data_IF_893603874034
#
_entry.id   IF_893603874034
#
_cell.length_a   1.000
_cell.length_b   1.000
_cell.length_c   1.000
_cell.angle_alpha   90.00
_cell.angle_beta   90.00
_cell.angle_gamma   90.00
#
_symmetry.space_group_name_H-M   'P 1'
#
loop_
_entity.id
_entity.type
_entity.pdbx_description
1 polymer ?
#
# COMPACT_ATOMS: atom_id res chain seq x y z
N UNK A 1 1.28 18.20 -22.52
CA UNK A 1 1.60 18.92 -21.64
C UNK A 1 1.40 18.74 -19.95
N UNK A 2 2.11 17.89 -19.73
CA UNK A 2 1.81 17.24 -18.06
C UNK A 2 2.35 18.14 -17.28
N UNK A 3 1.15 18.94 -16.23
CA UNK A 3 1.16 20.26 -15.38
C UNK A 3 1.37 18.99 -14.51
N UNK A 4 2.69 19.56 -14.19
CA UNK A 4 3.52 19.75 -12.86
C UNK A 4 2.77 20.18 -12.26
N UNK A 5 2.04 19.76 -11.45
CA UNK A 5 1.48 19.93 -9.79
C UNK A 5 1.75 21.31 -9.56
N UNK A 6 1.51 22.45 -9.80
CA UNK A 6 1.98 23.74 -9.08
C UNK A 6 2.44 24.10 -7.98
N UNK A 7 3.94 23.67 -7.73
CA UNK A 7 4.38 23.43 -6.42
C UNK A 7 4.24 24.81 -6.12
N UNK A 8 3.30 25.11 -4.93
CA UNK A 8 3.16 26.71 -3.79
C UNK A 8 4.42 26.79 -3.72
N UNK A 9 4.88 27.95 -4.65
CA UNK A 9 6.14 28.71 -4.13
C UNK A 9 5.94 29.61 -2.94
N UNK A 10 6.31 29.29 -1.31
CA UNK A 10 6.14 30.37 -0.45
C UNK A 10 6.09 29.40 0.49
N UNK A 11 5.80 27.89 0.66
CA UNK A 11 5.69 27.47 2.15
C UNK A 11 7.07 26.91 2.31
N UNK A 12 7.43 27.19 4.04
CA UNK A 12 8.63 26.74 4.78
C UNK A 12 8.96 25.21 4.50
N UNK A 13 10.29 24.75 4.30
CA UNK A 13 10.63 23.75 3.91
C UNK A 13 9.99 22.67 5.54
N UNK A 14 8.96 22.25 5.34
CA UNK A 14 7.92 21.42 6.58
C UNK A 14 9.06 19.75 6.88
N UNK A 15 9.89 20.50 7.75
CA UNK A 15 11.15 19.66 8.99
C UNK A 15 10.50 18.33 9.17
N UNK A 16 10.49 16.81 8.77
CA UNK A 16 10.08 16.40 9.06
C UNK A 16 11.05 14.87 9.22
N UNK A 17 11.23 14.19 10.19
CA UNK A 17 11.94 12.75 10.18
C UNK A 17 11.23 11.29 9.99
N UNK A 18 12.26 10.54 9.98
CA UNK A 18 11.56 8.92 9.62
C UNK A 18 9.85 8.94 10.56
N UNK A 19 10.70 9.37 11.91
CA UNK A 19 10.16 9.08 13.29
C UNK A 19 8.74 9.62 13.31
N UNK A 20 8.54 10.49 12.51
CA UNK A 20 7.20 12.01 12.17
C UNK A 20 6.00 10.52 11.64
N UNK A 21 6.48 9.00 11.05
CA UNK A 21 5.78 8.33 10.31
C UNK A 21 5.58 7.43 10.98
N UNK A 22 6.24 7.02 12.16
CA UNK A 22 5.94 5.56 12.53
C UNK A 22 5.06 6.01 13.49
N UNK A 23 3.76 4.81 13.74
CA UNK A 23 3.18 4.72 14.44
C UNK A 23 3.35 4.10 15.72
N UNK A 24 2.73 4.35 17.12
CA UNK A 24 3.14 3.58 18.11
C UNK A 24 2.58 2.20 18.03
N UNK A 25 2.23 1.37 16.87
CA UNK A 25 1.48 0.07 16.83
C UNK A 25 3.27 -0.74 16.48
N UNK A 26 2.97 -1.60 17.32
CA UNK A 26 3.81 -2.85 17.11
C UNK A 26 3.68 -3.59 15.89
N UNK A 27 4.98 -3.77 15.32
CA UNK A 27 4.70 -4.71 13.90
C UNK A 27 4.59 -5.93 14.28
N UNK A 28 3.59 -6.85 13.62
CA UNK A 28 2.95 -7.86 13.89
C UNK A 28 3.48 -8.93 13.03
N UNK A 29 4.37 -8.85 12.02
CA UNK A 29 4.98 -9.17 11.10
C UNK A 29 6.07 -10.91 11.17
N UNK A 30 5.76 -11.57 10.55
CA UNK A 30 6.91 -12.64 11.30
C UNK A 30 8.71 -11.91 11.05
N UNK A 31 9.43 -12.46 12.15
CA UNK A 31 10.65 -12.38 11.88
C UNK A 31 11.38 -12.74 10.64
N UNK A 32 11.95 -11.47 10.36
CA UNK A 32 12.29 -11.77 8.41
C UNK A 32 11.37 -11.83 7.35
N UNK A 33 10.20 -11.36 7.57
CA UNK A 33 9.44 -10.97 6.93
C UNK A 33 9.86 -9.17 6.15
N UNK A 34 10.06 -9.79 4.68
CA UNK A 34 10.04 -8.48 3.76
C UNK A 34 9.91 -7.01 3.65
N UNK A 35 7.86 -7.39 4.54
CA UNK A 35 7.81 -6.32 4.48
C UNK A 35 7.65 -5.06 5.72
N UNK A 36 8.84 -5.69 6.27
CA UNK A 36 9.75 -4.16 7.04
C UNK A 36 10.73 -3.85 6.30
N UNK A 37 10.75 -4.39 5.61
CA UNK A 37 12.42 -3.65 4.54
C UNK A 37 11.24 -2.44 3.84
N UNK A 38 10.32 -3.03 3.07
CA UNK A 38 9.42 -2.02 2.52
C UNK A 38 8.50 -1.05 3.65
N UNK A 39 7.95 -1.57 4.41
CA UNK A 39 7.62 0.01 5.70
C UNK A 39 8.99 0.83 6.12
N UNK A 40 10.36 0.53 6.31
CA UNK A 40 11.28 1.35 6.86
C UNK A 40 11.31 2.12 5.58
N UNK A 41 11.44 1.55 4.22
CA UNK A 41 11.62 2.55 3.48
C UNK A 41 10.48 3.85 2.58
N UNK A 42 9.58 2.87 3.11
CA UNK A 42 8.44 4.27 3.01
C UNK A 42 8.45 5.61 3.70
N UNK A 43 8.84 5.17 5.39
CA UNK A 43 9.19 5.97 6.55
C UNK A 43 10.22 6.82 5.98
N UNK A 44 11.62 5.95 5.57
CA UNK A 44 12.50 6.83 5.39
C UNK A 44 12.26 7.96 3.80
N UNK A 45 11.39 7.44 2.85
CA UNK A 45 11.49 8.17 2.20
C UNK A 45 10.60 9.58 1.56
N UNK A 46 8.82 9.20 2.79
CA UNK A 46 8.15 10.47 2.63
C UNK A 46 8.47 11.82 3.22
N UNK A 47 9.77 11.65 4.36
CA UNK A 47 10.42 13.38 5.01
C UNK A 47 10.98 13.79 3.69
N UNK A 48 11.74 12.99 2.99
CA UNK A 48 12.00 13.80 1.66
C UNK A 48 11.20 14.66 0.68
N UNK A 49 10.34 14.01 1.02
CA UNK A 49 9.15 14.44 -0.51
C UNK A 49 8.54 15.66 0.14
N UNK A 50 8.91 16.09 1.46
CA UNK A 50 8.55 17.48 1.84
C UNK A 50 6.82 17.82 2.24
N UNK A 51 6.02 16.73 2.30
CA UNK A 51 4.57 17.02 2.19
C UNK A 51 4.01 16.48 3.57
N UNK A 52 3.09 17.31 4.26
CA UNK A 52 2.70 17.19 5.79
C UNK A 52 1.88 15.53 6.13
N UNK A 53 2.61 15.08 6.87
CA UNK A 53 1.95 13.84 7.27
C UNK A 53 0.27 13.54 6.91
N UNK A 54 -0.36 14.81 7.28
CA UNK A 54 -1.64 14.72 7.39
C UNK A 54 -2.31 14.86 5.80
N UNK A 55 -1.30 15.14 4.86
CA UNK A 55 -1.93 14.92 3.30
C UNK A 55 -1.69 13.17 3.09
N UNK A 56 -1.16 12.47 3.40
CA UNK A 56 -1.05 10.94 3.49
C UNK A 56 -2.23 10.50 3.77
N UNK A 57 -2.80 9.56 2.60
CA UNK A 57 -3.36 8.69 3.33
C UNK A 57 -2.94 6.98 3.00
N UNK A 58 -3.02 6.41 3.66
CA UNK A 58 -2.81 4.78 3.40
C UNK A 58 -4.01 3.45 3.47
N UNK A 59 -4.15 3.38 2.15
CA UNK A 59 -5.39 2.40 2.04
C UNK A 59 -4.99 0.98 1.34
N UNK A 60 -5.52 0.02 2.28
CA UNK A 60 -4.93 -1.10 2.52
C UNK A 60 -6.32 -2.06 2.38
N UNK A 61 -6.04 -3.39 1.38
CA UNK A 61 -6.90 -4.35 1.60
C UNK A 61 -7.25 -5.50 2.67
N UNK A 62 -6.48 -7.07 2.89
CA UNK A 62 -6.59 -7.98 3.58
C UNK A 62 -5.61 -8.86 3.18
N UNK A 63 -4.57 -8.94 3.96
CA UNK A 63 -3.35 -9.68 4.22
C UNK A 63 -2.38 -9.00 5.14
N UNK A 64 -0.71 -9.82 4.96
CA UNK A 64 0.12 -9.72 5.69
C UNK A 64 0.34 -7.88 5.48
N UNK A 65 0.58 -7.65 3.84
CA UNK A 65 0.66 -6.98 3.65
C UNK A 65 0.07 -5.46 3.95
N UNK A 66 -1.24 -5.74 3.87
CA UNK A 66 -2.36 -4.72 4.20
C UNK A 66 -2.39 -4.51 5.70
N UNK A 67 -1.58 -5.23 6.70
CA UNK A 67 -1.26 -4.21 7.96
C UNK A 67 -0.63 -3.08 7.94
N UNK A 68 -0.04 -2.66 6.76
CA UNK A 68 0.73 -1.50 6.53
C UNK A 68 0.42 -0.36 6.73
N UNK A 69 -0.80 0.28 6.94
CA UNK A 69 -1.57 1.36 7.20
C UNK A 69 -1.60 1.70 8.84
N UNK A 70 -1.65 0.34 9.80
CA UNK A 70 -1.50 0.56 11.51
C UNK A 70 0.29 1.23 11.68
N UNK A 71 1.06 0.59 10.80
CA UNK A 71 2.42 1.22 11.14
C UNK A 71 3.14 2.39 10.70
N UNK A 72 1.98 3.38 10.01
CA UNK A 72 2.14 4.64 9.70
C UNK A 72 1.08 5.72 10.54
N UNK A 73 2.10 6.48 11.02
CA UNK A 73 1.39 7.96 11.60
C UNK A 73 1.08 8.84 10.64
N UNK A 74 -0.18 8.33 9.69
CA UNK A 74 -1.25 8.87 8.76
C UNK A 74 -2.68 9.07 8.85
N UNK A 75 -3.05 9.51 7.99
CA UNK A 75 -4.43 9.20 7.82
C UNK A 75 -4.39 7.56 7.49
N UNK A 76 -5.30 6.77 7.48
CA UNK A 76 -5.26 5.36 7.05
C UNK A 76 -6.70 4.62 7.08
N UNK A 77 -6.60 3.60 5.79
CA UNK A 77 -8.08 3.06 6.09
C UNK A 77 -7.56 1.13 5.76
N UNK A 78 -7.55 0.40 6.96
CA UNK A 78 -7.46 -0.86 6.41
C UNK A 78 -8.76 -1.04 5.96
N UNK A 79 -9.37 -1.99 5.04
CA UNK A 79 -10.70 -1.55 4.36
C UNK A 79 -10.93 -3.09 3.75
N UNK A 80 -11.17 -3.61 2.93
CA UNK A 80 -12.19 -5.17 3.12
C UNK A 80 -11.09 -5.61 1.36
N UNK A 81 -11.10 -7.02 1.75
CA UNK A 81 -9.62 -8.03 0.33
C UNK A 81 -10.57 -7.77 -0.69
N UNK A 82 -8.92 -7.07 -1.15
CA UNK A 82 -9.42 -6.60 -2.74
C UNK A 82 -10.38 -5.30 -2.88
N UNK A 83 -10.58 -4.43 -2.33
CA UNK A 83 -11.54 -3.20 -2.50
C UNK A 83 -10.50 -1.94 -2.07
N UNK A 84 -9.27 -1.93 -1.82
CA UNK A 84 -8.32 -1.05 -1.76
C UNK A 84 -8.15 0.37 -2.90
N UNK A 85 -8.29 -0.62 -4.09
CA UNK A 85 -8.35 0.71 -5.36
C UNK A 85 -9.44 0.71 -5.65
N UNK A 86 -10.37 0.18 -5.49
CA UNK A 86 -12.25 0.78 -5.03
C UNK A 86 -12.39 2.32 -4.26
N UNK A 87 -12.18 2.03 -2.78
CA UNK A 87 -12.03 2.89 -1.94
C UNK A 87 -11.33 3.87 -2.40
N UNK A 88 -9.52 3.87 -2.79
CA UNK A 88 -8.97 5.25 -2.95
C UNK A 88 -9.47 5.45 -4.16
N UNK A 89 -10.13 5.27 -4.77
CA UNK A 89 -11.04 6.12 -6.35
C UNK A 89 -11.44 6.97 -5.64
N UNK A 90 -12.64 5.96 -4.67
CA UNK A 90 -13.84 7.40 -4.18
C UNK A 90 -12.72 8.44 -3.62
N UNK A 91 -11.84 7.95 -2.56
CA UNK A 91 -11.41 9.10 -1.75
C UNK A 91 -10.30 10.06 -2.99
N UNK A 92 -10.02 9.94 -3.76
CA UNK A 92 -8.61 10.50 -4.75
C UNK A 92 -9.67 11.35 -5.89
N UNK A 93 -10.91 11.13 -6.27
CA UNK A 93 -11.61 11.81 -6.63
C UNK A 93 -12.43 12.77 -6.00
N UNK A 94 -12.74 12.77 -4.92
CA UNK A 94 -13.77 13.87 -3.32
C UNK A 94 -12.22 14.58 -3.17
N UNK A 95 -11.10 14.13 -2.65
CA UNK A 95 -9.84 14.67 -1.99
C UNK A 95 -8.85 14.78 -3.33
N UNK A 96 -8.65 15.55 -4.45
CA UNK A 96 -7.31 15.52 -4.84
C UNK A 96 -6.33 15.93 -4.35
N UNK A 97 -6.05 16.99 -2.84
CA UNK A 97 -5.33 17.23 -2.81
C UNK A 97 -4.41 16.12 -1.65
N UNK A 98 -4.86 15.03 -1.37
CA UNK A 98 -4.43 14.07 -0.29
C UNK A 98 -3.66 13.48 -1.91
N UNK A 99 -2.31 12.77 -1.40
CA UNK A 99 -1.35 12.00 -1.61
C UNK A 99 -1.90 10.37 -0.95
N UNK A 100 -2.76 9.45 -1.79
CA UNK A 100 -3.40 8.65 -1.78
C UNK A 100 -2.15 7.42 -2.26
N UNK A 101 -2.12 6.63 -0.96
CA UNK A 101 -1.29 5.23 -1.49
C UNK A 101 -1.83 4.10 -1.30
N UNK A 102 -2.13 3.23 -1.91
CA UNK A 102 -2.67 1.56 -1.78
C UNK A 102 -1.69 0.87 -1.46
N UNK A 103 -1.64 0.00 -0.95
CA UNK A 103 -0.97 -1.24 -0.35
C UNK A 103 -1.48 -2.52 -0.25
N UNK A 104 -1.08 -3.20 -0.78
CA UNK A 104 -1.78 -4.65 -1.42
C UNK A 104 -0.91 -5.52 -1.36
N UNK A 105 -1.13 -7.04 -1.11
CA UNK A 105 -0.63 -8.32 -1.88
C UNK A 105 -1.08 -8.42 -3.14
N UNK A 106 -0.08 -9.75 -3.39
CA UNK A 106 -0.51 -10.26 -4.67
C UNK A 106 -1.58 -11.14 -4.55
N UNK A 107 -2.02 -11.13 -3.83
CA UNK A 107 -3.44 -12.21 -3.21
C UNK A 107 -4.77 -11.22 -3.58
N UNK A 108 -4.54 -10.12 -2.66
CA UNK A 108 -5.38 -8.77 -2.66
C UNK A 108 -5.69 -8.01 -3.70
N UNK A 109 -4.59 -7.86 -4.42
CA UNK A 109 -4.47 -6.93 -5.86
C UNK A 109 -4.61 -7.48 -6.77
N UNK A 110 -3.86 -9.43 -7.10
CA UNK A 110 -4.44 -9.71 -8.54
C UNK A 110 -5.41 -10.75 -8.85
N UNK A 111 -5.53 -11.23 -7.43
CA UNK A 111 -6.56 -12.45 -7.53
C UNK A 111 -8.19 -11.57 -7.39
N UNK A 112 -8.71 -11.36 -5.90
CA UNK A 112 -10.15 -10.78 -5.56
C UNK A 112 -10.03 -9.20 -5.77
N UNK A 113 -9.31 -8.51 -6.20
CA UNK A 113 -9.24 -7.27 -6.26
C UNK A 113 -8.63 -6.89 -7.95
N UNK A 114 -8.53 -7.71 -8.62
CA UNK A 114 -7.42 -7.62 -9.99
C UNK A 114 -8.88 -7.04 -10.98
N UNK A 115 -9.96 -7.19 -11.33
CA UNK A 115 -10.84 -6.04 -11.78
C UNK A 115 -10.67 -4.88 -11.64
N UNK A 116 -10.87 -4.06 -10.02
CA UNK A 116 -10.56 -3.13 -9.73
C UNK A 116 -9.09 -2.59 -9.56
N UNK A 117 -8.24 -3.15 -9.41
CA UNK A 117 -6.86 -2.99 -10.25
C UNK A 117 -6.90 -2.28 -11.28
N UNK A 118 -7.19 -3.58 -12.29
CA UNK A 118 -6.86 -2.68 -13.99
C UNK A 118 -7.59 -1.21 -14.06
N UNK A 119 -9.40 -1.66 -13.61
CA UNK A 119 -9.60 -0.41 -13.87
C UNK A 119 -9.39 0.84 -12.92
N UNK A 120 -8.63 0.82 -11.96
CA UNK A 120 -7.89 2.12 -10.96
C UNK A 120 -6.97 2.32 -12.28
N UNK A 121 -5.63 1.38 -12.95
CA UNK A 121 -4.93 2.10 -13.92
C UNK A 121 -6.04 2.70 -15.45
N UNK A 122 -6.83 2.10 -15.62
CA UNK A 122 -7.23 2.50 -16.79
C UNK A 122 -7.97 3.95 -16.58
N UNK A 123 -8.07 4.31 -15.39
CA UNK A 123 -8.44 5.63 -14.86
C UNK A 123 -7.47 7.04 -14.78
N UNK A 124 -6.22 6.30 -14.52
CA UNK A 124 -5.27 7.00 -15.00
C UNK A 124 -5.35 8.10 -13.44
N UNK A 125 -5.85 7.97 -12.45
CA UNK A 125 -5.59 8.42 -10.67
C UNK A 125 -4.40 8.61 -10.36
N UNK A 126 -4.16 10.06 -10.16
CA UNK A 126 -2.63 10.47 -9.24
C UNK A 126 -3.07 9.49 -7.94
N UNK A 127 -2.38 8.38 -7.87
CA UNK A 127 -2.34 7.28 -6.72
C UNK A 127 -1.15 6.77 -6.91
N UNK A 128 -0.42 6.34 -5.88
CA UNK A 128 0.46 5.47 -5.81
C UNK A 128 0.13 4.03 -5.40
N UNK A 129 0.39 2.65 -5.74
CA UNK A 129 0.31 1.36 -5.41
C UNK A 129 1.52 0.89 -5.09
N UNK A 130 1.60 0.27 -3.88
CA UNK A 130 2.61 -0.83 -3.90
C UNK A 130 2.02 -2.27 -3.40
N UNK A 131 2.44 -2.61 -4.72
CA UNK A 131 2.46 -4.07 -4.28
C UNK A 131 3.03 -4.93 -3.69
N UNK A 132 3.12 -5.65 -2.40
CA UNK A 132 4.16 -6.80 -2.01
C UNK A 132 4.33 -8.06 -2.54
N UNK A 133 4.81 -8.34 -3.79
CA UNK A 133 5.19 -10.04 -3.84
C UNK A 133 5.62 -10.66 -3.24
N UNK A 134 5.02 -11.44 -2.60
CA UNK A 134 5.54 -12.58 -1.85
C UNK A 134 5.19 -13.81 -2.09
N UNK A 135 4.18 -14.03 -3.37
CA UNK A 135 4.06 -15.05 -4.19
C UNK A 135 3.42 -16.53 -3.24
N UNK A 136 2.42 -15.54 -1.98
CA UNK A 136 1.85 -16.89 -1.61
C UNK A 136 1.10 -16.11 -0.33
N UNK A 137 -0.20 -16.58 -0.05
CA UNK A 137 -1.12 -16.23 1.04
C UNK A 137 -0.45 -16.36 2.06
N UNK A 138 0.05 -15.37 2.52
CA UNK A 138 0.57 -15.56 4.22
C UNK A 138 -0.28 -15.74 5.51
N UNK A 139 -1.27 -14.52 5.27
CA UNK A 139 -1.62 -14.29 6.42
C UNK A 139 -2.73 -15.54 6.83
N UNK A 140 -3.27 -16.03 6.03
CA UNK A 140 -4.37 -17.02 5.33
C UNK A 140 -3.56 -18.85 5.78
N UNK A 141 -2.13 -18.66 5.90
CA UNK A 141 -0.96 -19.62 6.39
C UNK A 141 -0.80 -20.49 4.87
N UNK A 142 -0.43 -19.76 3.85
CA UNK A 142 0.19 -20.92 2.53
C UNK A 142 -0.18 -21.25 2.01
N UNK A 143 -1.56 -20.68 0.77
CA UNK A 143 -2.10 -21.26 -0.13
C UNK A 143 -1.27 -20.37 -1.11
N UNK A 144 -1.32 -20.95 -2.36
CA UNK A 144 -0.97 -20.49 -3.71
C UNK A 144 -2.15 -19.10 -4.22
N UNK A 145 -0.83 -17.83 -5.01
CA UNK A 145 -1.45 -16.84 -5.12
C UNK A 145 -1.61 -16.58 -7.01
N UNK A 146 -1.95 -15.81 -7.31
CA UNK A 146 -2.18 -15.53 -8.93
C UNK A 146 -0.49 -15.27 -9.11
N UNK A 147 0.78 -14.78 -8.23
CA UNK A 147 1.73 -14.85 -8.49
C UNK A 147 3.01 -15.82 -8.11
N UNK A 148 2.34 -17.40 -7.62
CA UNK A 148 2.93 -18.58 -7.48
C UNK A 148 3.67 -19.12 -8.02
N UNK A 149 4.95 -19.57 -8.37
CA UNK A 149 5.57 -20.01 -9.42
C UNK A 149 4.50 -21.79 -9.83
N UNK A 150 4.69 -21.99 -10.82
CA UNK A 150 4.09 -23.14 -11.60
C UNK A 150 4.59 -24.31 -11.14
N UNK A 151 4.20 -25.14 -10.10
CA UNK A 151 4.12 -26.48 -9.52
C UNK A 151 4.96 -26.42 -8.58
N UNK A 152 4.65 -24.70 -7.65
CA UNK A 152 4.94 -24.61 -6.38
C UNK A 152 3.89 -25.51 -5.17
N UNK A 153 4.78 -26.11 -4.60
CA UNK A 153 3.87 -27.13 -3.10
C UNK A 153 2.98 -26.10 -2.37
N UNK A 154 1.91 -25.94 -2.12
CA UNK A 154 1.42 -25.34 -1.22
C UNK A 154 0.07 -26.05 -0.72
N UNK A 155 -0.01 -25.43 0.58
CA UNK A 155 -0.95 -25.69 1.40
C UNK A 155 -2.50 -26.45 0.48
N UNK A 156 -3.02 -25.71 -0.09
CA UNK A 156 -4.09 -25.76 -1.33
C UNK A 156 -3.50 -26.48 -2.49
N UNK A 157 -2.27 -26.88 -3.04
CA UNK A 157 -1.54 -27.46 -4.15
C UNK A 157 -0.63 -28.06 -3.68
N UNK A 158 -0.73 -29.50 -2.79
CA UNK A 158 0.19 -30.36 -2.14
C UNK A 158 1.01 -31.04 -3.55
N UNK A 159 0.31 -30.97 -4.62
CA UNK A 159 1.13 -32.06 -6.06
C UNK A 159 2.07 -30.67 -6.78
N UNK A 160 1.76 -29.67 -6.25
CA UNK A 160 1.76 -28.46 -7.27
C UNK A 160 1.21 -27.32 -8.35
#
# INVERSE_FOLDING_TARGET
>A
MIDAGSAVQGETPIKQTREDFISDQDVRWCPGCGDYAVLAGVQKTLPALGIPREKYVFISGIGCSSRFPYYMNTYGFHTIHGRAPTIATGLKMVRPDLHVWVVTGDGDGLSIGGNHMIHVMRRNLDINIILVNNRIYGLTKGQCSPTSETGKKTKSTPMG
#
